data_IF_574697599698
#
_entry.id   IF_574697599698
#
_cell.length_a   1.000
_cell.length_b   1.000
_cell.length_c   1.000
_cell.angle_alpha   90.00
_cell.angle_beta   90.00
_cell.angle_gamma   90.00
#
_symmetry.space_group_name_H-M   'P 1'
#
loop_
_entity.id
_entity.type
_entity.pdbx_description
1 polymer ?
#
# COMPACT_ATOMS: atom_id res chain seq x y z
N UNK A 1 10.10 18.73 -6.16
CA UNK A 1 10.50 19.48 -5.61
C UNK A 1 9.80 19.01 -4.25
N UNK A 2 10.41 19.00 -2.96
CA UNK A 2 10.12 18.28 -1.30
C UNK A 2 10.03 19.44 -0.48
N UNK A 3 8.60 19.38 0.23
CA UNK A 3 8.66 20.03 1.22
C UNK A 3 8.46 18.71 2.63
N UNK A 4 8.61 19.68 3.49
CA UNK A 4 9.59 18.86 5.11
C UNK A 4 8.54 19.50 5.99
N UNK A 5 7.64 19.11 6.52
CA UNK A 5 6.34 19.96 7.28
C UNK A 5 6.91 20.13 8.10
N UNK A 6 7.56 19.45 8.95
CA UNK A 6 8.13 19.62 10.80
C UNK A 6 9.32 20.82 10.21
N UNK A 7 10.25 21.00 8.90
CA UNK A 7 10.39 22.03 9.01
C UNK A 7 10.30 22.97 8.41
N UNK A 8 9.48 22.54 7.26
CA UNK A 8 8.79 24.31 7.11
C UNK A 8 9.80 24.55 6.01
N UNK A 9 10.35 23.55 5.58
CA UNK A 9 11.52 24.13 4.21
C UNK A 9 10.78 22.82 2.50
N UNK A 10 10.90 24.10 1.93
CA UNK A 10 10.57 23.73 0.51
C UNK A 10 12.89 23.30 -0.37
N UNK A 11 12.60 22.22 -0.93
CA UNK A 11 13.59 22.54 -1.60
C UNK A 11 13.81 21.16 -2.65
N UNK A 12 14.81 20.99 -3.41
CA UNK A 12 15.13 19.57 -4.87
C UNK A 12 15.58 18.78 -3.96
N UNK A 13 15.11 17.44 -3.59
CA UNK A 13 15.58 16.01 -3.03
C UNK A 13 15.62 15.19 -4.06
N UNK A 14 16.30 14.04 -4.27
CA UNK A 14 16.79 12.70 -5.21
C UNK A 14 15.07 11.76 -4.09
N UNK A 15 14.01 11.09 -4.61
CA UNK A 15 12.46 10.52 -4.25
C UNK A 15 13.59 9.60 -3.32
N UNK A 16 14.69 9.09 -3.81
CA UNK A 16 15.19 7.70 -2.76
C UNK A 16 15.97 8.06 -1.70
N UNK A 17 16.24 9.09 -1.52
CA UNK A 17 16.74 9.97 -0.16
C UNK A 17 15.51 10.36 0.75
N UNK A 18 14.56 10.68 0.46
CA UNK A 18 13.31 11.38 0.91
C UNK A 18 12.38 9.81 1.68
N UNK A 19 12.43 8.87 1.34
CA UNK A 19 11.76 8.15 1.78
C UNK A 19 11.78 6.84 2.03
N UNK A 20 13.45 6.08 1.75
CA UNK A 20 14.06 5.22 2.30
C UNK A 20 14.59 5.36 3.47
N UNK A 21 14.67 4.63 3.93
CA UNK A 21 15.05 3.82 5.63
C UNK A 21 16.53 3.20 5.92
N UNK A 22 17.56 3.47 5.66
CA UNK A 22 18.71 3.08 6.01
C UNK A 22 18.95 1.82 6.82
N UNK A 23 19.44 0.71 6.80
CA UNK A 23 19.65 -0.05 7.47
C UNK A 23 18.85 -0.81 8.68
N UNK A 24 17.35 -0.49 7.85
CA UNK A 24 16.06 -1.09 8.61
C UNK A 24 16.38 -2.92 8.34
N UNK A 25 16.60 -3.22 7.77
CA UNK A 25 16.66 -4.18 7.01
C UNK A 25 18.24 -5.10 7.39
N UNK A 26 18.65 -4.82 8.08
CA UNK A 26 20.33 -5.44 8.52
C UNK A 26 19.81 -6.62 9.20
N UNK A 27 19.69 -8.01 9.15
CA UNK A 27 20.16 -8.86 9.99
C UNK A 27 21.42 -9.86 10.76
N UNK A 28 21.73 -9.02 11.69
CA UNK A 28 22.96 -9.74 11.97
C UNK A 28 22.89 -10.62 12.49
N UNK A 29 21.83 -11.86 12.27
CA UNK A 29 22.01 -13.39 12.77
C UNK A 29 22.51 -13.88 11.26
N UNK A 30 22.34 -13.21 10.06
CA UNK A 30 23.26 -13.92 9.49
C UNK A 30 24.70 -13.29 8.40
N UNK A 31 25.50 -14.17 9.18
CA UNK A 31 26.51 -14.04 9.49
C UNK A 31 27.44 -13.66 8.17
N UNK A 32 27.07 -14.51 6.93
CA UNK A 32 27.45 -14.70 5.70
C UNK A 32 27.10 -13.56 4.61
N UNK A 33 26.20 -12.64 5.07
CA UNK A 33 25.43 -11.50 4.22
C UNK A 33 24.16 -10.89 5.24
N UNK A 34 24.89 -10.05 5.90
CA UNK A 34 23.85 -9.34 6.86
C UNK A 34 22.72 -8.40 6.09
N UNK A 35 23.07 -8.42 5.05
CA UNK A 35 22.25 -7.13 3.97
C UNK A 35 21.81 -8.16 2.76
N UNK A 36 21.51 -9.00 3.41
CA UNK A 36 20.43 -10.13 2.35
C UNK A 36 19.30 -9.76 1.99
N UNK A 37 18.68 -9.09 3.00
CA UNK A 37 17.33 -8.63 2.43
C UNK A 37 17.13 -7.52 2.35
N UNK A 38 17.84 -6.63 2.05
CA UNK A 38 17.92 -4.92 1.56
C UNK A 38 18.28 -5.55 -0.07
N UNK A 39 19.13 -6.93 0.11
CA UNK A 39 19.48 -6.88 -1.86
C UNK A 39 18.38 -7.78 -2.25
N UNK A 40 17.15 -8.34 -1.11
CA UNK A 40 16.04 -8.68 -1.54
C UNK A 40 14.95 -7.79 -1.87
N UNK A 41 14.81 -6.71 -1.17
CA UNK A 41 14.03 -5.73 -1.32
C UNK A 41 14.63 -5.36 -3.13
N UNK A 42 15.99 -4.53 -3.09
CA UNK A 42 16.38 -3.92 -4.20
C UNK A 42 16.00 -4.92 -4.85
N UNK A 43 15.70 -5.97 -5.71
CA UNK A 43 15.58 -6.90 -6.48
C UNK A 43 13.92 -7.10 -6.94
N UNK A 44 13.09 -7.00 -5.65
CA UNK A 44 12.05 -6.50 -6.04
C UNK A 44 11.31 -5.45 -6.44
N UNK A 45 11.90 -3.87 -6.01
CA UNK A 45 11.84 -2.97 -6.29
C UNK A 45 11.84 -3.08 -7.17
N UNK A 46 13.32 -3.27 -8.19
CA UNK A 46 13.45 -2.97 -9.44
C UNK A 46 12.56 -3.93 -10.35
N UNK A 47 12.40 -5.31 -10.22
CA UNK A 47 11.66 -5.58 -10.61
C UNK A 47 9.78 -4.94 -10.91
N UNK A 48 9.33 -4.85 -9.81
CA UNK A 48 8.05 -3.39 -9.77
C UNK A 48 8.23 -2.13 -10.39
N UNK A 49 9.20 -1.54 -10.09
CA UNK A 49 9.70 -0.13 -11.22
C UNK A 49 9.40 -0.41 -12.55
N UNK A 50 10.03 -1.33 -13.05
CA UNK A 50 10.34 -2.23 -14.32
C UNK A 50 8.58 -1.93 -14.77
N UNK A 51 7.98 -2.90 -14.47
CA UNK A 51 6.25 -2.97 -14.68
C UNK A 51 5.81 -1.49 -14.48
N UNK A 52 6.09 -0.38 -13.34
CA UNK A 52 5.39 0.68 -13.10
C UNK A 52 6.54 1.55 -14.57
N UNK A 53 7.31 1.45 -15.03
CA UNK A 53 7.64 2.44 -16.06
C UNK A 53 7.08 1.91 -17.52
N UNK A 54 6.14 0.56 -17.71
CA UNK A 54 6.28 -0.02 -18.82
C UNK A 54 4.31 0.48 -18.53
N UNK A 55 4.12 0.49 -17.72
CA UNK A 55 2.53 1.41 -17.52
C UNK A 55 2.51 3.23 -17.73
N UNK A 56 3.44 3.62 -17.64
CA UNK A 56 3.73 5.15 -18.08
C UNK A 56 4.07 5.31 -19.21
N UNK A 57 4.76 4.42 -19.96
CA UNK A 57 5.26 4.55 -21.63
C UNK A 57 3.67 4.16 -22.11
N UNK A 58 2.57 3.30 -21.83
CA UNK A 58 1.86 2.54 -21.95
C UNK A 58 0.45 4.27 -22.27
N UNK A 59 0.59 4.73 -21.16
CA UNK A 59 -0.38 6.06 -20.82
C UNK A 59 0.11 7.13 -21.56
N UNK A 60 2.08 7.35 -21.67
CA UNK A 60 2.25 8.21 -22.62
C UNK A 60 1.69 8.06 -23.95
N UNK A 61 1.88 6.64 -24.67
CA UNK A 61 1.62 6.25 -25.61
C UNK A 61 0.17 6.47 -25.98
N UNK A 62 -0.84 6.78 -25.25
CA UNK A 62 -2.43 6.87 -25.07
C UNK A 62 -2.62 5.75 -25.38
N UNK A 63 -2.36 4.18 -24.60
CA UNK A 63 -3.02 3.68 -24.88
C UNK A 63 -4.24 2.79 -23.85
N UNK A 64 -5.31 2.56 -24.58
CA UNK A 64 -6.74 2.13 -23.89
C UNK A 64 -6.48 0.98 -23.17
N UNK A 65 -5.57 0.23 -23.11
CA UNK A 65 -5.13 -1.23 -22.34
C UNK A 65 -3.87 -1.06 -22.40
N UNK A 66 -3.53 -1.27 -21.05
CA UNK A 66 -2.29 -2.02 -20.31
C UNK A 66 -2.02 -3.41 -20.30
N UNK A 67 -0.98 -3.93 -20.71
CA UNK A 67 -1.32 -5.20 -20.94
C UNK A 67 0.00 -6.48 -19.67
N UNK A 68 0.23 -6.70 -19.13
CA UNK A 68 1.27 -7.46 -18.31
C UNK A 68 0.96 -8.95 -18.14
N UNK A 69 2.03 -9.39 -17.63
CA UNK A 69 2.20 -11.14 -17.69
C UNK A 69 1.79 -11.22 -16.36
N UNK A 70 1.96 -12.55 -15.92
CA UNK A 70 1.44 -12.72 -14.65
C UNK A 70 2.42 -12.76 -13.40
N UNK A 71 3.50 -12.69 -13.92
CA UNK A 71 4.93 -12.51 -13.16
C UNK A 71 5.14 -11.41 -12.60
N UNK A 72 4.65 -10.38 -13.73
CA UNK A 72 5.30 -9.21 -13.37
C UNK A 72 3.67 -8.11 -12.84
N UNK A 73 2.64 -8.72 -12.47
CA UNK A 73 1.39 -8.55 -11.86
C UNK A 73 1.70 -8.89 -10.19
N UNK A 74 2.72 -9.79 -10.56
CA UNK A 74 3.05 -10.69 -8.99
C UNK A 74 3.93 -9.86 -8.50
N UNK A 75 4.95 -9.49 -8.81
CA UNK A 75 5.96 -8.14 -8.77
C UNK A 75 5.20 -7.38 -7.88
N UNK A 76 4.34 -6.70 -8.81
CA UNK A 76 3.99 -5.98 -8.10
C UNK A 76 3.16 -6.22 -6.80
N UNK A 77 1.83 -6.94 -6.55
CA UNK A 77 1.91 -6.97 -5.37
C UNK A 77 2.48 -7.91 -4.44
N UNK A 78 3.49 -8.26 -4.59
CA UNK A 78 4.47 -8.89 -3.44
C UNK A 78 5.14 -7.64 -3.04
N UNK A 79 5.66 -6.28 -4.01
CA UNK A 79 5.91 -5.03 -3.82
C UNK A 79 4.90 -4.12 -3.12
N UNK A 80 3.77 -4.08 -3.25
CA UNK A 80 2.13 -3.23 -2.69
C UNK A 80 2.40 -3.76 -1.37
N UNK A 81 2.50 -5.09 -1.30
CA UNK A 81 1.93 -5.71 0.56
C UNK A 81 3.33 -5.22 1.01
N UNK A 82 4.27 -5.69 0.86
CA UNK A 82 5.88 -5.10 1.37
C UNK A 82 6.38 -3.99 1.65
N UNK A 83 5.76 -3.04 1.03
CA UNK A 83 5.80 -1.44 1.12
C UNK A 83 4.75 -1.12 2.41
N UNK A 84 3.60 -1.67 2.74
CA UNK A 84 2.98 -1.96 3.88
C UNK A 84 3.88 -2.78 5.09
N UNK A 85 3.76 -3.92 5.11
CA UNK A 85 4.79 -4.59 5.83
C UNK A 85 5.51 -4.06 6.71
N UNK A 86 6.55 -3.30 5.83
CA UNK A 86 7.61 -2.30 6.46
C UNK A 86 7.20 -0.82 6.94
N UNK A 87 6.26 -0.62 7.37
CA UNK A 87 5.87 0.49 8.65
C UNK A 87 6.13 0.31 9.25
N UNK A 88 6.92 1.26 10.06
CA UNK A 88 7.55 0.84 11.49
C UNK A 88 6.88 0.55 12.42
N UNK A 89 5.42 1.40 12.92
CA UNK A 89 4.69 1.02 13.19
C UNK A 89 4.11 -0.41 13.65
N UNK A 90 3.87 -0.78 12.62
CA UNK A 90 3.31 -2.53 12.52
C UNK A 90 4.52 -3.08 13.02
N UNK A 91 5.83 -3.07 12.99
CA UNK A 91 6.93 -3.87 13.42
C UNK A 91 6.63 -3.58 15.03
N UNK A 92 6.49 -2.75 15.83
CA UNK A 92 6.57 -1.87 17.03
C UNK A 92 5.19 -2.98 17.66
N UNK A 93 4.34 -2.59 17.61
CA UNK A 93 2.95 -3.79 18.00
C UNK A 93 2.85 -5.08 17.44
N UNK A 94 3.00 -5.35 16.48
CA UNK A 94 2.43 -6.78 15.69
C UNK A 94 2.80 -7.53 16.36
N UNK A 95 4.13 -7.49 16.13
CA UNK A 95 4.94 -8.91 17.14
C UNK A 95 5.00 -8.80 18.75
N UNK A 96 4.72 -7.93 19.12
CA UNK A 96 4.61 -7.78 20.89
C UNK A 96 3.80 -9.12 21.41
N UNK A 97 4.48 -10.27 21.99
CA UNK A 97 3.01 -10.66 22.71
C UNK A 97 2.76 -10.15 23.88
N UNK A 98 3.12 -9.02 24.57
CA UNK A 98 2.88 -8.42 25.60
C UNK A 98 1.50 -7.44 25.19
N UNK A 99 1.41 -7.17 23.79
CA UNK A 99 0.54 -6.38 23.28
C UNK A 99 -0.93 -7.69 23.59
N UNK A 100 -2.24 -6.29 24.22
CA UNK A 100 -3.36 -7.21 24.99
C UNK A 100 -4.31 -7.38 23.20
N UNK A 101 -3.70 -6.76 21.98
CA UNK A 101 -4.73 -7.44 20.89
C UNK A 101 -3.83 -8.61 20.22
N UNK A 102 -2.82 -9.00 20.81
CA UNK A 102 -1.63 -9.84 20.01
C UNK A 102 -2.13 -11.30 21.12
N UNK A 103 -3.22 -11.24 21.66
CA UNK A 103 -3.91 -12.56 22.40
C UNK A 103 -3.75 -13.69 21.72
N UNK A 104 -4.62 -13.80 20.66
CA UNK A 104 -4.51 -14.94 19.93
C UNK A 104 -3.48 -15.44 19.19
N UNK A 105 -2.45 -14.73 18.45
CA UNK A 105 -1.11 -14.53 18.31
C UNK A 105 0.07 -15.06 19.27
N UNK A 106 0.17 -15.47 20.68
CA UNK A 106 0.80 -15.13 21.76
C UNK A 106 1.55 -16.41 21.47
N UNK A 107 0.81 -17.79 21.18
CA UNK A 107 1.17 -19.44 21.52
C UNK A 107 1.95 -19.39 20.38
N UNK A 108 1.79 -19.59 19.34
CA UNK A 108 2.47 -19.05 17.92
C UNK A 108 3.65 -18.22 17.97
N UNK A 109 3.87 -16.95 18.92
CA UNK A 109 5.03 -15.89 18.78
C UNK A 109 6.01 -16.81 19.24
N UNK A 110 5.36 -17.58 20.61
CA UNK A 110 6.33 -18.23 21.58
C UNK A 110 7.04 -19.47 20.49
N UNK A 111 6.38 -19.84 20.05
CA UNK A 111 6.63 -21.11 19.87
C UNK A 111 7.62 -21.15 18.08
N UNK A 112 7.57 -20.15 17.62
CA UNK A 112 8.19 -19.31 16.19
C UNK A 112 9.58 -19.43 16.85
N UNK A 113 9.16 -18.41 17.28
CA UNK A 113 10.93 -18.13 18.43
C UNK A 113 12.03 -18.66 18.78
N UNK A 114 11.15 -19.97 19.91
CA UNK A 114 11.70 -20.99 19.88
C UNK A 114 12.16 -21.70 19.07
N UNK A 115 11.26 -22.34 18.02
CA UNK A 115 11.74 -23.19 16.84
C UNK A 115 13.29 -22.92 15.92
N UNK A 116 12.93 -21.31 15.55
CA UNK A 116 13.76 -20.67 15.23
C UNK A 116 14.92 -19.38 15.16
N UNK A 117 14.90 -20.30 17.02
CA UNK A 117 15.79 -19.45 17.61
C UNK A 117 16.16 -17.59 17.58
N UNK A 118 14.55 -17.04 17.88
CA UNK A 118 14.03 -15.56 17.34
C UNK A 118 13.80 -14.81 18.69
N UNK A 119 15.11 -13.88 18.57
CA UNK A 119 15.17 -13.39 20.45
C UNK A 119 14.42 -11.73 20.41
N UNK A 120 14.26 -11.46 19.80
CA UNK A 120 13.56 -9.96 19.89
C UNK A 120 11.98 -10.25 18.57
N UNK A 121 11.07 -9.27 19.05
CA UNK A 121 10.27 -9.15 18.04
C UNK A 121 10.34 -8.54 16.11
N UNK A 122 11.84 -7.87 16.42
CA UNK A 122 12.32 -7.54 14.82
C UNK A 122 12.63 -8.80 14.09
N UNK A 123 13.36 -10.02 15.04
CA UNK A 123 13.77 -10.96 14.66
C UNK A 123 12.62 -11.95 14.14
N UNK A 124 11.10 -11.72 14.45
CA UNK A 124 10.61 -12.22 13.94
C UNK A 124 9.81 -11.63 13.05
N UNK A 125 9.85 -10.26 13.05
CA UNK A 125 9.19 -9.55 11.81
C UNK A 125 10.75 -9.57 10.35
N UNK A 126 11.40 -9.86 10.47
CA UNK A 126 12.51 -9.84 9.42
C UNK A 126 12.56 -11.24 9.19
N UNK A 127 12.18 -12.52 10.07
CA UNK A 127 12.02 -13.56 9.29
C UNK A 127 10.63 -14.17 8.47
N UNK A 128 9.86 -13.08 9.08
CA UNK A 128 8.62 -13.32 7.98
C UNK A 128 9.00 -12.57 6.62
N UNK A 129 9.72 -11.14 6.95
CA UNK A 129 10.12 -10.66 5.49
C UNK A 129 10.78 -11.62 4.33
N UNK A 130 11.63 -12.13 5.18
CA UNK A 130 12.55 -13.90 4.44
C UNK A 130 12.16 -14.37 3.65
N UNK A 131 10.68 -14.73 4.43
CA UNK A 131 9.95 -15.54 3.34
C UNK A 131 8.80 -15.06 2.64
N UNK A 132 8.88 -13.89 2.55
CA UNK A 132 7.98 -13.51 1.29
C UNK A 132 8.52 -12.96 0.25
N UNK A 133 10.25 -12.54 0.31
CA UNK A 133 10.95 -12.32 -0.36
C UNK A 133 11.41 -13.18 -1.27
N UNK A 134 11.95 -14.26 -0.98
CA UNK A 134 12.35 -16.16 -1.30
C UNK A 134 11.21 -16.04 -1.65
N UNK A 135 10.19 -16.47 -1.83
CA UNK A 135 9.12 -17.38 -1.77
C UNK A 135 8.51 -16.55 -3.11
N UNK A 136 8.31 -17.33 -4.07
CA UNK A 136 7.48 -16.42 -5.71
C UNK A 136 5.85 -16.69 -5.09
N UNK A 137 5.61 -15.57 -5.43
CA UNK A 137 4.24 -14.82 -4.99
C UNK A 137 3.13 -15.83 -4.98
N UNK A 138 2.84 -16.92 -6.15
CA UNK A 138 2.08 -18.35 -6.54
C UNK A 138 1.72 -18.99 -5.11
N UNK A 139 3.89 -19.20 -5.21
CA UNK A 139 3.65 -20.82 -3.87
C UNK A 139 3.31 -19.98 -2.47
N UNK A 140 3.06 -18.55 -2.11
CA UNK A 140 2.86 -18.13 -1.06
C UNK A 140 1.37 -18.64 -0.74
N UNK A 141 0.71 -17.88 -2.20
CA UNK A 141 -1.05 -17.89 -2.38
C UNK A 141 -1.30 -19.37 -1.78
N UNK A 142 -0.72 -20.58 -2.66
CA UNK A 142 -0.89 -21.78 -2.65
C UNK A 142 -0.62 -22.43 -1.25
N UNK A 143 0.62 -21.64 -0.64
CA UNK A 143 0.89 -22.13 1.05
C UNK A 143 -0.31 -21.70 1.82
N UNK A 144 -0.80 -20.54 1.68
CA UNK A 144 -1.80 -20.14 2.66
C UNK A 144 -3.27 -20.64 2.36
N UNK A 145 -3.55 -21.17 1.06
CA UNK A 145 -4.69 -21.83 0.95
C UNK A 145 -4.62 -23.19 1.48
N UNK A 146 -3.73 -23.49 1.07
CA UNK A 146 -2.83 -25.14 1.88
C UNK A 146 -3.57 -25.48 3.08
N UNK A 147 -3.11 -24.07 3.81
CA UNK A 147 -2.93 -23.51 5.28
C UNK A 147 -5.06 -24.05 5.75
N UNK A 148 -5.39 -22.84 4.85
CA UNK A 148 -6.50 -22.58 5.00
C UNK A 148 -7.56 -23.57 4.88
N UNK A 149 -7.27 -24.80 3.91
CA UNK A 149 -8.00 -25.92 3.25
C UNK A 149 -8.17 -26.72 5.19
N UNK A 150 -6.81 -26.93 5.49
CA UNK A 150 -6.45 -27.80 7.23
C UNK A 150 -7.78 -26.88 8.29
N UNK A 151 -7.77 -26.41 8.26
CA UNK A 151 -8.88 -25.55 9.17
C UNK A 151 -9.91 -25.00 8.71
N UNK A 152 -10.66 -25.94 7.25
CA UNK A 152 -11.91 -25.99 7.19
C UNK A 152 -12.49 -24.65 6.04
N UNK A 153 -11.53 -23.92 5.45
CA UNK A 153 -11.77 -22.92 4.75
C UNK A 153 -11.93 -21.61 5.43
N UNK A 154 -12.20 -20.58 4.83
CA UNK A 154 -12.05 -19.48 4.72
C UNK A 154 -12.74 -18.82 5.90
N UNK A 155 -14.06 -19.59 6.46
CA UNK A 155 -14.24 -19.69 7.98
C UNK A 155 -13.80 -20.35 9.15
N UNK A 156 -13.45 -21.16 8.90
CA UNK A 156 -12.92 -22.13 10.23
C UNK A 156 -11.12 -21.40 10.14
N UNK A 157 -10.37 -21.22 9.27
CA UNK A 157 -9.51 -20.20 9.17
C UNK A 157 -10.06 -18.89 9.90
N UNK A 158 -10.66 -18.11 9.69
CA UNK A 158 -11.44 -16.69 10.51
C UNK A 158 -11.72 -17.25 12.10
N UNK A 159 -12.35 -17.96 12.02
CA UNK A 159 -12.26 -18.71 13.68
C UNK A 159 -11.13 -18.98 14.38
N UNK A 160 -10.14 -19.58 13.52
CA UNK A 160 -8.66 -19.56 14.53
C UNK A 160 -8.08 -18.50 14.59
N UNK A 161 -8.09 -17.13 13.36
CA UNK A 161 -7.62 -16.48 14.16
C UNK A 161 -8.22 -15.54 15.00
N UNK A 162 -9.51 -15.81 14.99
CA UNK A 162 -10.15 -14.78 16.62
C UNK A 162 -9.91 -15.36 18.04
N UNK A 163 -9.97 -16.55 17.82
CA UNK A 163 -9.90 -17.43 19.42
C UNK A 163 -8.86 -17.69 19.85
N UNK A 164 -7.57 -18.30 18.95
CA UNK A 164 -6.09 -18.97 18.94
C UNK A 164 -5.70 -19.80 18.22
N UNK A 165 -4.22 -19.03 17.61
CA UNK A 165 -3.73 -19.05 16.26
C UNK A 165 -2.99 -20.52 16.74
N UNK A 166 -3.25 -21.74 15.46
CA UNK A 166 -2.45 -22.93 16.14
C UNK A 166 -0.81 -22.65 16.09
N UNK A 167 0.00 -23.03 17.27
CA UNK A 167 1.16 -22.70 16.91
C UNK A 167 2.39 -23.30 16.23
N UNK A 168 1.53 -24.49 15.79
CA UNK A 168 2.58 -25.08 14.57
C UNK A 168 2.41 -24.80 13.70
N UNK A 169 1.77 -23.88 12.67
CA UNK A 169 1.59 -23.10 11.58
C UNK A 169 3.12 -22.51 11.57
N UNK A 170 3.86 -23.33 10.48
CA UNK A 170 4.96 -22.76 10.14
C UNK A 170 5.19 -21.44 9.58
N UNK A 171 4.12 -21.15 8.72
CA UNK A 171 4.21 -20.04 7.87
C UNK A 171 3.25 -19.51 7.31
N UNK A 172 3.16 -18.84 9.08
CA UNK A 172 1.63 -17.99 9.22
C UNK A 172 1.67 -16.53 7.99
N UNK A 173 3.12 -15.92 7.83
CA UNK A 173 2.97 -15.36 7.10
C UNK A 173 2.24 -15.66 5.19
N UNK A 174 2.42 -16.55 5.37
CA UNK A 174 1.61 -16.99 3.82
C UNK A 174 0.17 -16.67 3.98
N UNK A 175 -0.77 -17.22 5.35
CA UNK A 175 -1.63 -16.84 5.61
C UNK A 175 -2.63 -15.43 5.67
N UNK A 176 -1.35 -14.59 5.93
CA UNK A 176 -1.90 -12.93 5.85
C UNK A 176 -1.47 -12.22 4.23
N UNK A 177 -0.33 -13.13 3.58
CA UNK A 177 -0.10 -12.96 2.61
C UNK A 177 -1.24 -13.00 1.75
N UNK A 178 -2.16 -13.87 1.90
CA UNK A 178 -3.08 -14.59 1.20
C UNK A 178 -4.45 -13.69 1.37
N UNK A 179 -4.49 -13.99 2.13
CA UNK A 179 -6.14 -13.15 2.87
C UNK A 179 -5.89 -11.65 2.44
N UNK A 180 -4.67 -10.91 1.97
CA UNK A 180 -4.89 -9.68 1.70
C UNK A 180 -4.54 -9.37 0.07
N UNK A 181 -3.89 -10.82 -0.61
CA UNK A 181 -4.00 -10.37 -2.14
C UNK A 181 -5.42 -11.00 -2.37
N UNK A 182 -6.05 -12.33 -1.79
CA UNK A 182 -7.23 -11.99 -2.62
C UNK A 182 -8.96 -11.70 -2.05
N UNK A 183 -8.10 -10.44 -1.16
CA UNK A 183 -9.30 -9.55 -0.52
C UNK A 183 -9.43 -8.24 -1.40
N UNK A 184 -8.43 -8.31 -2.65
CA UNK A 184 -8.28 -7.21 -3.17
C UNK A 184 -8.34 -7.38 -4.91
N UNK A 185 -8.25 -6.39 -5.51
CA UNK A 185 -8.12 -6.45 -6.73
C UNK A 185 -7.47 -5.09 -6.89
N UNK A 186 -6.34 -5.62 -8.20
CA UNK A 186 -5.54 -3.95 -8.89
C UNK A 186 -6.11 -3.40 -9.68
N UNK A 187 -6.45 -2.01 -9.52
CA UNK A 187 -6.66 -1.10 -11.02
C UNK A 187 -5.45 -0.10 -10.93
N UNK A 188 -6.03 0.88 -12.20
CA UNK A 188 -4.64 1.62 -11.83
C UNK A 188 -5.63 3.12 -12.76
N UNK A 189 -4.97 4.01 -11.99
CA UNK A 189 -5.73 5.77 -11.93
C UNK A 189 -4.18 6.30 -12.59
N UNK A 190 -4.82 7.12 -13.65
CA UNK A 190 -4.11 7.97 -14.06
C UNK A 190 -4.49 9.33 -14.16
N UNK A 191 -3.38 10.44 -13.24
CA UNK A 191 -4.30 11.53 -12.98
C UNK A 191 -5.30 12.50 -14.11
N UNK A 192 -5.57 13.67 -13.70
CA UNK A 192 -6.43 14.43 -15.03
C UNK A 192 -5.49 15.12 -15.37
N UNK A 193 -5.89 15.17 -16.81
CA UNK A 193 -5.05 16.31 -18.03
C UNK A 193 -4.44 17.63 -16.98
N UNK A 194 -3.15 17.82 -16.98
CA UNK A 194 -2.81 18.83 -16.61
C UNK A 194 -2.52 18.98 -15.12
N UNK A 195 -2.79 18.12 -14.26
CA UNK A 195 -2.87 17.89 -13.04
C UNK A 195 -1.58 16.99 -12.43
N UNK A 196 -1.46 16.75 -11.81
CA UNK A 196 -0.47 15.44 -10.77
C UNK A 196 -1.36 15.25 -9.75
N UNK A 197 -0.81 13.52 -9.20
CA UNK A 197 -0.46 13.02 -8.01
C UNK A 197 0.65 13.73 -7.28
N UNK A 198 0.11 14.02 -5.94
CA UNK A 198 1.37 14.57 -4.53
C UNK A 198 1.62 12.70 -3.95
N UNK A 199 2.93 12.90 -3.70
CA UNK A 199 3.49 11.79 -3.28
C UNK A 199 3.56 12.82 -2.07
N UNK A 200 3.22 12.07 -0.75
CA UNK A 200 3.29 12.07 0.37
C UNK A 200 4.20 11.16 0.98
N UNK A 201 4.91 10.42 2.29
CA UNK A 201 5.56 9.93 3.43
C UNK A 201 4.51 8.75 3.16
N UNK A 202 3.19 8.70 3.73
CA UNK A 202 2.08 7.83 3.45
C UNK A 202 1.62 7.32 2.34
N UNK A 203 1.89 7.93 1.13
CA UNK A 203 1.69 7.44 0.21
C UNK A 203 1.73 6.06 -0.66
N UNK A 204 2.53 5.09 0.12
CA UNK A 204 2.48 3.79 0.17
C UNK A 204 2.00 2.62 0.43
N UNK A 205 0.49 2.61 0.11
CA UNK A 205 -0.26 1.83 1.26
C UNK A 205 -1.46 2.72 2.09
N UNK A 206 -1.22 3.63 1.68
CA UNK A 206 -2.34 4.42 2.74
C UNK A 206 -3.99 3.52 2.53
N UNK A 207 -5.12 3.50 3.43
CA UNK A 207 -6.04 3.15 3.46
C UNK A 207 -7.25 4.41 3.14
N UNK A 208 -8.25 4.23 2.64
CA UNK A 208 -9.35 4.85 2.41
C UNK A 208 -10.56 4.18 2.23
N UNK A 209 -11.58 4.95 2.93
CA UNK A 209 -12.72 4.51 3.16
C UNK A 209 -13.29 3.16 3.87
N UNK A 210 -14.35 3.04 3.60
CA UNK A 210 -14.71 1.79 5.16
C UNK A 210 -16.79 2.04 4.30
N UNK A 211 -17.03 0.45 4.49
CA UNK A 211 -18.55 0.46 4.65
C UNK A 211 -19.04 -0.53 5.41
N UNK A 212 -20.13 0.08 6.21
CA UNK A 212 -20.24 -0.05 7.45
C UNK A 212 -18.79 -0.79 8.53
N UNK A 213 -19.43 -1.85 9.19
CA UNK A 213 -17.73 -2.02 9.77
C UNK A 213 -16.96 -2.68 9.22
N UNK A 214 -16.60 -2.83 7.61
CA UNK A 214 -15.45 -2.99 6.77
C UNK A 214 -14.23 -1.96 6.31
N UNK A 215 -13.36 -1.46 7.24
CA UNK A 215 -12.60 -0.96 6.95
C UNK A 215 -11.57 -1.17 5.95
N UNK A 216 -11.17 -0.19 5.48
CA UNK A 216 -10.30 -0.16 3.72
C UNK A 216 -10.37 -0.08 2.49
N UNK A 217 -11.62 0.58 2.34
CA UNK A 217 -11.95 0.04 1.08
C UNK A 217 -11.48 0.42 -0.49
N UNK A 218 -10.49 1.12 -0.38
CA UNK A 218 -9.50 1.18 -1.10
C UNK A 218 -8.17 1.53 -0.28
N UNK A 219 -7.16 1.24 -1.41
CA UNK A 219 -5.87 1.24 -0.96
C UNK A 219 -4.62 1.50 -1.85
N UNK A 220 -4.36 2.76 -1.74
CA UNK A 220 -3.61 3.64 -2.68
C UNK A 220 -2.19 3.88 -2.43
N UNK A 221 -1.86 3.36 -3.57
CA UNK A 221 -0.39 3.78 -4.16
C UNK A 221 0.16 4.48 -5.01
N UNK A 222 0.42 5.81 -4.48
CA UNK A 222 1.21 6.94 -5.56
C UNK A 222 2.74 6.79 -5.94
N UNK A 223 2.41 6.10 -7.08
CA UNK A 223 4.30 5.87 -7.53
C UNK A 223 4.92 6.90 -8.35
N UNK A 224 3.88 7.67 -8.84
CA UNK A 224 4.47 8.87 -9.79
C UNK A 224 3.37 9.91 -9.99
N UNK A 225 3.57 11.44 -10.50
CA UNK A 225 2.78 12.58 -10.77
C UNK A 225 1.30 11.53 -11.50
N UNK A 226 1.78 10.70 -12.01
CA UNK A 226 0.62 10.83 -13.24
C UNK A 226 -0.23 9.04 -12.88
N UNK A 227 0.18 8.32 -11.96
CA UNK A 227 0.31 6.61 -11.74
C UNK A 227 -0.14 6.15 -10.36
N UNK A 228 -1.82 6.39 -9.60
CA UNK A 228 -1.91 5.49 -8.95
C UNK A 228 -1.92 4.19 -9.27
N UNK A 229 -1.48 3.51 -8.14
CA UNK A 229 -1.91 1.45 -8.74
C UNK A 229 -2.89 1.93 -7.08
N UNK A 230 -4.10 1.48 -7.15
CA UNK A 230 -5.37 1.31 -6.81
C UNK A 230 -5.90 -0.44 -5.86
N UNK A 231 -5.36 -0.81 -4.50
CA UNK A 231 -5.94 -2.09 -4.08
C UNK A 231 -7.28 -1.55 -4.11
N UNK A 232 -8.55 -2.22 -4.55
CA UNK A 232 -9.59 -2.19 -3.92
C UNK A 232 -10.29 -3.13 -3.48
N UNK A 233 -10.93 -3.43 -2.93
CA UNK A 233 -11.68 -4.58 -1.96
C UNK A 233 -12.33 -5.01 -2.93
N UNK A 234 -12.38 -6.51 -3.24
CA UNK A 234 -13.34 -7.47 -4.07
C UNK A 234 -15.20 -7.49 -3.78
N UNK A 235 -15.42 -6.74 -2.25
CA UNK A 235 -17.09 -6.65 -2.35
C UNK A 235 -17.38 -5.47 -3.29
N UNK A 236 -16.78 -4.35 -3.66
CA UNK A 236 -17.26 -3.34 -4.94
C UNK A 236 -16.40 -3.69 -6.08
N UNK A 237 -15.81 -5.29 -6.42
CA UNK A 237 -15.65 -5.85 -7.51
C UNK A 237 -16.83 -5.39 -8.96
N UNK A 238 -18.19 -5.76 -8.08
CA UNK A 238 -19.11 -5.65 -9.65
C UNK A 238 -19.67 -4.08 -9.18
N UNK A 239 -20.21 -3.57 -10.29
CA UNK A 239 -20.82 -2.25 -10.64
C UNK A 239 -22.50 -2.23 -9.56
N UNK A 240 -22.79 -3.37 -9.84
CA UNK A 240 -24.36 -2.96 -9.28
C UNK A 240 -23.75 -3.49 -7.23
N UNK A 241 -22.79 -3.60 -6.84
CA UNK A 241 -22.91 -3.38 -5.45
C UNK A 241 -21.92 -2.54 -5.35
N UNK A 242 -21.60 -1.40 -5.88
CA UNK A 242 -20.82 -0.44 -5.83
C UNK A 242 -22.44 0.61 -5.52
N UNK A 243 -23.46 0.31 -6.66
CA UNK A 243 -24.40 1.28 -6.40
C UNK A 243 -25.21 0.69 -5.10
N UNK A 244 -25.54 -0.76 -4.38
CA UNK A 244 -25.79 -0.92 -3.62
C UNK A 244 -25.58 -0.38 -1.89
N UNK A 245 -24.09 -0.48 -2.11
CA UNK A 245 -23.36 0.40 -1.24
C UNK A 245 -23.40 2.52 -1.15
N UNK A 246 -23.62 2.70 -2.23
CA UNK A 246 -23.88 3.88 -2.14
C UNK A 246 -25.21 4.50 -1.37
N UNK A 247 -26.48 3.42 -1.57
CA UNK A 247 -28.20 3.61 -1.62
C UNK A 247 -27.74 3.11 -0.43
N UNK A 248 -27.69 2.11 0.48
CA UNK A 248 -28.35 1.48 1.15
C UNK A 248 -27.14 1.00 2.35
N UNK A 249 -25.69 1.34 2.12
CA UNK A 249 -24.89 1.14 3.27
C UNK A 249 -24.22 2.32 3.57
N UNK A 250 -23.60 2.35 5.05
CA UNK A 250 -22.60 3.73 5.55
C UNK A 250 -21.49 3.46 4.80
N UNK A 251 -20.94 4.30 3.51
CA UNK A 251 -19.81 4.34 3.84
C UNK A 251 -19.58 5.74 3.73
N UNK A 252 -18.14 5.93 4.21
CA UNK A 252 -17.50 7.52 4.06
C UNK A 252 -16.30 7.80 2.94
N UNK A 253 -16.01 6.56 2.04
CA UNK A 253 -15.24 6.76 0.83
C UNK A 253 -15.77 7.74 0.24
N UNK A 254 -14.60 9.02 -0.43
CA UNK A 254 -14.98 10.23 -1.60
C UNK A 254 -14.16 9.27 -2.61
N UNK A 255 -13.85 8.08 -2.94
CA UNK A 255 -13.56 7.50 -3.72
C UNK A 255 -14.02 6.45 -4.95
N UNK A 256 -15.35 6.15 -3.44
CA UNK A 256 -15.80 4.53 -4.11
C UNK A 256 -16.74 5.36 -5.58
N UNK A 257 -16.81 6.51 -6.03
CA UNK A 257 -17.43 6.53 -7.65
C UNK A 257 -16.60 6.81 -8.59
N UNK A 258 -15.76 6.99 -8.23
CA UNK A 258 -13.96 6.50 -9.39
C UNK A 258 -14.30 4.98 -9.96
N UNK A 259 -14.64 5.07 -11.21
CA UNK A 259 -14.81 3.88 -12.37
C UNK A 259 -13.54 3.02 -12.24
N UNK A 260 -13.19 1.55 -11.67
CA UNK A 260 -12.51 0.92 -11.85
C UNK A 260 -13.18 -0.62 -12.60
N UNK A 261 -12.37 -0.50 -13.28
CA UNK A 261 -12.78 -2.65 -14.28
C UNK A 261 -11.39 -3.16 -13.68
N UNK A 262 -11.84 -4.50 -13.33
CA UNK A 262 -11.37 -5.67 -13.07
C UNK A 262 -10.55 -5.92 -14.34
N UNK A 263 -9.08 -6.65 -14.67
CA UNK A 263 -8.28 -6.86 -15.37
C UNK A 263 -9.12 -8.19 -15.96
N UNK A 264 -9.02 -7.97 -17.24
CA UNK A 264 -9.69 -9.53 -17.81
C UNK A 264 -8.11 -10.15 -18.15
N UNK A 265 -8.43 -11.92 -17.83
CA UNK A 265 -7.22 -12.68 -18.20
C UNK A 265 -7.30 -13.40 -19.64
N UNK A 266 -5.96 -13.23 -20.10
CA UNK A 266 -5.79 -14.79 -20.98
C UNK A 266 -5.11 -15.58 -20.59
N UNK A 267 -5.30 -17.20 -20.87
CA UNK A 267 -4.75 -17.57 -20.18
C UNK A 267 -3.57 -18.66 -21.31
N UNK A 268 -2.50 -18.78 -20.85
CA UNK A 268 -1.17 -18.91 -21.19
C UNK A 268 -1.40 -20.43 -22.07
N UNK A 269 -1.82 -21.00 -21.74
CA UNK A 269 -2.23 -22.79 -22.62
C UNK A 269 -3.66 -22.05 -22.99
N UNK A 270 -4.47 -21.14 -23.29
CA UNK A 270 -5.38 -20.87 -23.96
C UNK A 270 -6.91 -21.87 -23.73
N UNK A 271 -6.79 -22.89 -22.89
CA UNK A 271 -7.97 -23.75 -22.03
C UNK A 271 -8.68 -22.66 -20.88
N UNK A 272 -9.49 -21.65 -20.91
CA UNK A 272 -10.20 -20.85 -19.97
C UNK A 272 -10.71 -22.34 -19.03
N UNK A 273 -10.79 -22.37 -18.16
CA UNK A 273 -10.44 -23.51 -17.19
C UNK A 273 -12.23 -23.26 -16.69
N UNK A 274 -13.09 -24.43 -16.99
CA UNK A 274 -14.56 -24.54 -17.05
C UNK A 274 -15.01 -23.82 -15.91
N UNK A 275 -15.19 -23.07 -15.40
CA UNK A 275 -15.62 -22.72 -14.12
C UNK A 275 -17.33 -21.40 -14.62
N UNK A 276 -17.85 -21.07 -15.70
CA UNK A 276 -18.79 -19.92 -15.16
C UNK A 276 -20.06 -20.67 -15.62
N UNK A 277 -20.14 -21.79 -16.15
CA UNK A 277 -21.54 -22.63 -16.56
C UNK A 277 -22.54 -23.36 -16.15
N UNK A 278 -21.80 -23.86 -14.35
CA UNK A 278 -22.33 -24.63 -13.72
C UNK A 278 -22.32 -24.63 -12.17
N UNK A 279 -23.24 -24.09 -11.20
CA UNK A 279 -22.47 -24.16 -9.72
C UNK A 279 -22.22 -24.89 -9.05
N UNK A 280 -22.68 -26.11 -9.73
CA UNK A 280 -22.54 -27.05 -8.92
C UNK A 280 -20.37 -27.37 -8.63
N UNK A 281 -19.60 -26.70 -9.41
CA UNK A 281 -18.55 -26.87 -9.74
C UNK A 281 -17.48 -25.51 -8.96
N UNK A 282 -18.14 -25.03 -8.41
CA UNK A 282 -16.97 -24.05 -8.23
C UNK A 282 -16.58 -24.24 -7.46
N UNK A 283 -16.46 -24.93 -6.33
CA UNK A 283 -15.41 -25.46 -5.36
C UNK A 283 -14.03 -26.34 -6.39
N UNK A 284 -14.68 -27.12 -7.49
CA UNK A 284 -13.74 -27.76 -8.13
C UNK A 284 -12.92 -26.80 -8.75
N UNK A 285 -13.58 -25.87 -9.23
CA UNK A 285 -13.04 -24.89 -9.99
C UNK A 285 -12.20 -24.11 -9.32
N UNK A 286 -12.34 -23.54 -8.36
CA UNK A 286 -11.28 -22.83 -7.06
C UNK A 286 -10.10 -24.08 -6.80
N UNK A 287 -10.18 -25.27 -6.84
CA UNK A 287 -9.09 -26.13 -6.56
C UNK A 287 -8.45 -25.76 -7.80
N UNK A 288 -8.92 -26.16 -9.01
CA UNK A 288 -8.27 -26.23 -10.31
C UNK A 288 -7.39 -25.08 -10.98
N UNK A 289 -8.00 -24.06 -10.28
CA UNK A 289 -7.30 -22.90 -10.33
C UNK A 289 -6.55 -22.85 -9.65
N UNK A 290 -6.29 -23.05 -8.52
CA UNK A 290 -5.16 -23.18 -7.21
C UNK A 290 -3.95 -24.08 -7.98
N UNK A 291 -4.27 -25.32 -8.72
CA UNK A 291 -2.89 -26.02 -8.92
C UNK A 291 -2.61 -25.31 -10.51
N UNK A 292 -3.71 -24.79 -11.29
CA UNK A 292 -2.48 -24.12 -12.34
C UNK A 292 -2.32 -23.18 -11.66
N UNK A 293 -2.76 -22.22 -10.70
CA UNK A 293 -1.54 -21.47 -10.60
C UNK A 293 -0.33 -21.38 -10.31
N UNK A 294 0.04 -22.47 -9.97
CA UNK A 294 1.83 -23.24 -9.48
C UNK A 294 2.31 -23.45 -10.30
N UNK A 295 1.34 -23.70 -11.68
CA UNK A 295 2.58 -24.31 -12.98
C UNK A 295 3.12 -23.23 -13.99
N UNK A 296 4.30 -23.45 -14.51
CA UNK A 296 4.76 -22.40 -15.25
C UNK A 296 4.42 -21.92 -16.21
N UNK A 297 3.45 -22.37 -16.96
CA UNK A 297 2.61 -21.49 -17.88
C UNK A 297 1.71 -20.43 -17.45
N UNK A 298 0.91 -20.81 -16.24
CA UNK A 298 0.32 -19.59 -15.67
C UNK A 298 0.83 -18.39 -15.28
N UNK A 299 2.24 -18.56 -15.23
CA UNK A 299 3.42 -17.37 -15.41
C UNK A 299 3.55 -16.32 -15.91
N UNK A 300 2.49 -17.35 -17.63
CA UNK A 300 2.55 -16.47 -19.30
C UNK A 300 1.50 -16.24 -19.06
N UNK A 301 0.22 -16.23 -17.90
CA UNK A 301 -1.06 -15.65 -18.62
C UNK A 301 -0.71 -14.18 -18.46
N UNK A 302 -1.62 -13.67 -19.42
CA UNK A 302 -1.70 -11.75 -19.62
C UNK A 302 -2.64 -11.61 -19.32
N UNK A 303 -2.67 -10.29 -18.47
CA UNK A 303 -3.56 -9.56 -17.54
C UNK A 303 -3.85 -8.01 -18.63
N UNK A 304 -4.94 -8.11 -19.04
CA UNK A 304 -5.39 -6.49 -19.38
C UNK A 304 -6.09 -5.68 -18.73
N UNK A 305 -5.28 -4.43 -18.23
CA UNK A 305 -6.24 -3.36 -17.43
C UNK A 305 -6.79 -2.27 -18.52
N UNK A 306 -7.35 -1.76 -17.46
CA UNK A 306 -7.88 -0.48 -18.74
C UNK A 306 -7.81 0.28 -17.46
N UNK A 307 -6.92 1.61 -17.59
CA UNK A 307 -6.31 2.44 -16.65
C UNK A 307 -7.45 3.52 -16.62
N UNK A 308 -8.14 4.16 -15.87
CA UNK A 308 -8.72 5.26 -15.49
C UNK A 308 -8.20 6.52 -15.24
N UNK A 309 -8.88 7.43 -16.31
CA UNK A 309 -7.90 8.85 -15.82
C UNK A 309 -9.34 9.40 -15.38
N UNK A 310 -8.77 10.33 -14.42
CA UNK A 310 -9.31 10.77 -13.38
C UNK A 310 -9.72 11.78 -14.03
N UNK A 311 -11.34 13.03 -13.76
CA UNK A 311 -11.41 13.94 -13.78
C UNK A 311 -10.61 14.92 -12.31
N UNK A 312 -10.62 16.05 -13.13
CA UNK A 312 -9.52 17.16 -11.95
C UNK A 312 -9.86 17.16 -10.54
N UNK A 313 -11.75 17.26 -10.66
CA UNK A 313 -11.96 16.77 -9.17
C UNK A 313 -11.54 15.91 -8.28
N UNK A 314 -11.45 14.66 -8.93
CA UNK A 314 -10.83 13.40 -8.87
C UNK A 314 -9.37 12.79 -8.26
N UNK A 315 -8.75 13.56 -9.20
CA UNK A 315 -7.46 13.43 -9.05
C UNK A 315 -7.24 14.34 -7.59
N UNK A 316 -7.86 15.63 -7.43
CA UNK A 316 -7.47 16.27 -5.91
C UNK A 316 -8.54 15.81 -4.80
N UNK A 317 -8.88 14.74 -5.31
CA UNK A 317 -9.91 14.06 -3.88
C UNK A 317 -8.46 12.98 -3.58
N UNK A 318 -8.04 12.44 -4.17
CA UNK A 318 -7.07 11.42 -4.16
C UNK A 318 -5.69 12.24 -3.56
N UNK A 319 -5.45 13.46 -3.83
CA UNK A 319 -4.74 14.14 -3.50
C UNK A 319 -4.71 15.01 -1.87
N UNK A 320 -6.31 15.20 -1.74
CA UNK A 320 -6.50 15.66 -0.19
C UNK A 320 -6.56 14.42 0.45
N UNK A 321 -6.77 12.79 0.12
CA UNK A 321 -6.51 11.89 1.43
C UNK A 321 -5.28 11.87 1.84
N UNK A 322 -3.85 11.97 0.91
CA UNK A 322 -2.75 11.94 0.98
C UNK A 322 -2.32 12.96 1.68
N UNK A 323 -2.89 14.54 1.85
CA UNK A 323 -2.07 15.47 2.58
C UNK A 323 -3.24 15.11 4.22
N UNK A 324 -4.41 14.90 3.96
CA UNK A 324 -4.77 14.48 5.52
C UNK A 324 -4.63 13.88 6.70
N UNK A 325 -3.80 12.66 5.75
CA UNK A 325 -3.23 11.63 6.50
C UNK A 325 -1.66 11.65 6.46
N UNK A 326 -1.18 13.51 6.47
CA UNK A 326 0.23 13.20 6.13
C UNK A 326 0.75 13.49 7.69
N UNK A 327 1.36 12.93 7.94
CA UNK A 327 1.89 13.14 9.87
C UNK A 327 3.07 14.44 9.69
N UNK A 328 3.00 14.83 10.70
CA UNK A 328 3.39 16.09 10.93
C UNK A 328 5.10 15.93 10.85
N UNK A 329 5.59 14.79 10.84
CA UNK A 329 7.08 14.79 10.69
C UNK A 329 6.96 14.30 9.07
N UNK A 330 5.97 14.41 7.91
CA UNK A 330 5.83 13.89 6.94
C UNK A 330 6.67 14.76 6.40
N UNK A 331 6.20 14.23 4.62
CA UNK A 331 7.23 14.83 3.78
C UNK A 331 6.26 14.80 2.49
N UNK A 332 6.32 16.17 1.46
CA UNK A 332 5.42 15.90 0.51
C UNK A 332 6.32 16.48 -0.73
N UNK A 333 6.43 15.42 -1.94
CA UNK A 333 6.45 15.80 -2.80
C UNK A 333 6.13 15.77 -4.32
N UNK A 334 6.30 16.56 -4.98
CA UNK A 334 5.45 17.14 -6.28
C UNK A 334 6.20 17.80 -7.54
N UNK A 335 5.99 17.82 -8.55
CA UNK A 335 6.64 17.40 -9.88
C UNK A 335 6.65 18.98 -10.54
N UNK A 336 5.27 19.33 -10.34
CA UNK A 336 4.66 21.20 -10.83
C UNK A 336 4.48 21.81 -9.70
N UNK A 337 5.32 23.00 -9.41
CA UNK A 337 4.87 23.82 -8.28
C UNK A 337 3.68 24.76 -8.77
N UNK A 338 3.00 24.58 -10.14
CA UNK A 338 1.51 25.08 -10.24
C UNK A 338 0.80 23.90 -9.82
N UNK A 339 0.94 22.88 -10.17
CA UNK A 339 0.43 21.85 -10.08
C UNK A 339 -0.13 21.55 -8.63
N UNK A 340 0.71 21.73 -7.70
CA UNK A 340 0.51 21.53 -6.25
C UNK A 340 0.00 22.93 -5.66
N UNK A 341 0.01 24.27 -6.07
CA UNK A 341 -0.32 25.55 -5.85
C UNK A 341 -1.99 24.98 -5.73
N UNK A 342 -2.35 25.04 -6.72
CA UNK A 342 -4.10 24.41 -7.33
C UNK A 342 -4.17 23.44 -6.30
N UNK A 343 -3.65 22.25 -6.23
CA UNK A 343 -4.24 20.96 -5.27
C UNK A 343 -4.40 21.33 -3.70
N UNK A 344 -2.98 22.60 -3.28
CA UNK A 344 -3.25 23.03 -1.87
C UNK A 344 -4.92 23.91 -1.71
N UNK A 345 -5.12 24.78 -2.70
CA UNK A 345 -5.80 25.86 -3.28
C UNK A 345 -7.27 25.14 -2.67
N UNK A 346 -7.35 23.93 -3.72
CA UNK A 346 -8.26 23.04 -3.33
C UNK A 346 -8.73 22.41 -1.84
N UNK A 347 -7.50 22.06 -1.87
CA UNK A 347 -7.60 21.28 -0.25
C UNK A 347 -7.97 22.18 1.12
N UNK A 348 -7.51 23.40 1.09
CA UNK A 348 -7.87 24.10 1.83
C UNK A 348 -8.92 24.74 1.78
N UNK A 349 -9.97 24.65 0.96
CA UNK A 349 -11.30 25.13 0.54
C UNK A 349 -12.23 24.20 0.24
N UNK A 350 -11.83 22.82 0.68
CA UNK A 350 -12.71 21.48 0.46
C UNK A 350 -12.97 21.21 2.13
N UNK A 351 -14.30 20.97 1.94
CA UNK A 351 -15.13 20.54 3.56
C UNK A 351 -15.38 19.42 3.77
N UNK A 352 -14.92 18.79 2.39
CA UNK A 352 -15.25 16.90 2.26
C UNK A 352 -15.22 15.99 2.89
N UNK A 353 -14.20 16.38 4.13
CA UNK A 353 -13.71 15.71 5.58
C UNK A 353 -13.54 16.40 6.44
N UNK A 354 -14.57 16.46 8.10
CA UNK A 354 -14.15 16.86 8.94
C UNK A 354 -13.12 16.84 9.58
N UNK A 355 -12.19 16.30 9.24
CA UNK A 355 -11.04 15.87 10.53
C UNK A 355 -9.96 16.99 9.27
N UNK A 356 -9.55 17.87 8.75
CA UNK A 356 -9.09 17.87 8.00
C UNK A 356 -8.21 19.07 8.30
N UNK A 357 -8.73 19.71 9.88
CA UNK A 357 -8.46 20.83 10.46
C UNK A 357 -6.93 21.23 10.53
N UNK A 358 -6.29 20.18 11.17
CA UNK A 358 -4.58 20.30 11.64
C UNK A 358 -3.98 20.14 10.60
N UNK A 359 -4.29 19.18 9.63
CA UNK A 359 -3.69 18.92 8.09
C UNK A 359 -3.58 20.00 7.26
N UNK A 360 -4.62 21.30 7.21
CA UNK A 360 -4.79 22.70 7.05
C UNK A 360 -3.73 23.26 7.31
N UNK A 361 -3.67 23.45 8.18
CA UNK A 361 -2.63 24.61 8.99
C UNK A 361 -1.17 24.30 8.46
N UNK A 362 -0.40 23.00 7.99
CA UNK A 362 0.86 22.53 8.23
C UNK A 362 1.04 23.05 7.20
N UNK A 363 -0.19 22.90 5.90
CA UNK A 363 0.35 23.09 4.56
C UNK A 363 0.04 25.04 3.91
N UNK A 364 -0.28 25.59 5.17
CA UNK A 364 -0.39 26.97 4.55
C UNK A 364 1.31 27.79 4.03
N UNK A 365 1.87 27.03 5.00
CA UNK A 365 3.12 28.05 4.49
C UNK A 365 3.60 26.98 3.07
N UNK A 366 3.48 26.27 2.95
CA UNK A 366 3.94 25.65 1.51
C UNK A 366 3.29 26.48 0.61
N UNK A 367 1.97 27.23 0.31
CA UNK A 367 0.90 27.67 -0.66
C UNK A 367 1.78 29.23 -0.32
N UNK A 368 1.91 29.59 1.06
CA UNK A 368 2.56 30.84 0.89
C UNK A 368 4.29 31.30 -0.29
N UNK A 369 5.03 30.02 0.21
CA UNK A 369 6.22 29.60 -0.80
C UNK A 369 5.72 29.67 -2.24
N UNK A 370 5.19 28.46 -2.56
CA UNK A 370 4.64 28.37 -3.92
C UNK A 370 4.01 29.57 -4.53
N UNK A 371 3.25 30.65 -4.19
CA UNK A 371 2.74 31.90 -4.70
C UNK A 371 3.83 33.14 -4.53
N UNK A 372 4.84 33.07 -3.90
CA UNK A 372 6.17 33.38 -3.63
C UNK A 372 7.27 33.27 -4.82
N UNK A 373 7.29 31.81 -5.49
CA UNK A 373 7.66 31.97 -6.70
C UNK A 373 7.21 31.81 -8.04
N UNK A 374 5.91 32.42 -7.84
CA UNK A 374 5.46 32.44 -9.38
C UNK A 374 5.61 33.48 -9.67
N UNK A 375 5.86 35.23 -8.95
CA UNK A 375 6.05 36.49 -9.66
C UNK A 375 7.35 36.41 -10.08
N UNK A 376 7.70 36.42 -11.08
CA UNK A 376 8.29 36.89 -12.12
C UNK A 376 9.45 38.00 -11.92
N UNK A 377 10.47 37.23 -11.21
CA UNK A 377 11.67 38.45 -10.51
C UNK A 377 12.01 38.80 -12.40
N UNK A 378 11.20 40.04 -12.84
CA UNK A 378 12.32 40.84 -13.65
C UNK A 378 13.53 40.98 -13.46
N UNK A 379 14.77 41.06 -14.22
CA UNK A 379 16.13 40.95 -13.95
C UNK A 379 16.46 42.51 -13.27
N UNK A 380 17.07 42.01 -12.20
CA UNK A 380 17.57 43.22 -11.73
C UNK A 380 18.92 42.55 -11.10
N UNK A 381 20.23 42.84 -10.90
CA UNK A 381 21.45 42.50 -10.81
C UNK A 381 21.92 42.68 -9.68
N UNK A 382 22.85 41.51 -9.60
CA UNK A 382 24.16 41.53 -8.43
C UNK A 382 23.76 42.29 -7.20
N UNK A 383 23.93 41.57 -6.11
CA UNK A 383 24.67 41.44 -4.99
C UNK A 383 25.21 40.44 -4.56
N UNK A 384 26.89 40.45 -4.38
CA UNK A 384 27.32 39.33 -3.19
C UNK A 384 27.16 39.82 -2.29
N UNK A 385 26.82 38.80 -0.95
CA UNK A 385 27.52 38.85 -0.29
C UNK A 385 27.41 37.46 0.49
N UNK A 386 28.83 36.85 1.19
CA UNK A 386 28.89 35.73 1.82
C UNK A 386 29.45 36.21 3.21
N UNK A 387 28.51 35.23 4.01
CA UNK A 387 29.35 34.99 5.53
C UNK A 387 28.70 33.66 5.97
N UNK A 388 29.35 33.42 7.18
CA UNK A 388 30.05 32.28 7.75
C UNK A 388 29.00 31.09 8.33
N UNK A 389 29.27 29.93 9.00
CA UNK A 389 28.40 29.20 9.70
C UNK A 389 28.42 29.56 10.92
N UNK A 390 27.25 29.65 11.87
CA UNK A 390 27.37 29.34 13.16
C UNK A 390 27.10 28.19 13.95
N UNK A 391 27.67 27.32 14.69
CA UNK A 391 27.73 26.22 14.96
C UNK A 391 26.44 26.39 16.68
N UNK A 392 25.80 25.24 16.95
CA UNK A 392 25.82 24.28 18.58
C UNK A 392 24.73 25.09 18.85
N UNK A 393 23.84 24.22 18.98
CA UNK A 393 22.69 23.93 20.07
C UNK A 393 22.40 22.69 20.36
N UNK A 394 22.55 22.21 21.59
CA UNK A 394 22.43 20.84 22.05
C UNK A 394 21.31 20.74 22.81
N UNK A 395 19.72 20.47 22.60
CA UNK A 395 18.70 20.29 23.02
C UNK A 395 18.52 19.52 23.71
N UNK A 396 18.38 19.07 24.98
CA UNK A 396 17.84 17.69 25.98
C UNK A 396 16.57 17.99 25.40
N UNK A 397 15.73 16.96 25.29
CA UNK A 397 14.28 16.80 25.28
C UNK A 397 14.00 16.31 26.14
N UNK A 398 12.78 16.13 26.98
CA UNK A 398 12.35 15.18 28.39
C UNK A 398 10.96 14.59 27.63
N UNK A 399 11.07 13.51 27.91
CA UNK A 399 10.40 11.91 27.41
C UNK A 399 9.05 12.35 28.45
N UNK A 400 7.66 13.04 27.86
CA UNK A 400 6.89 12.11 28.40
C UNK A 400 5.48 11.77 27.38
N UNK A 401 4.94 11.05 27.59
CA UNK A 401 3.81 10.18 26.86
C UNK A 401 2.96 11.23 26.59
N UNK A 402 2.51 11.02 25.71
CA UNK A 402 1.35 11.65 24.09
C UNK A 402 0.52 10.39 24.30
N UNK A 403 -0.29 9.95 25.48
CA UNK A 403 -1.57 9.05 24.96
C UNK A 403 -2.71 9.75 23.93
N UNK A 404 -3.14 9.19 22.88
CA UNK A 404 -4.45 9.64 22.43
C UNK A 404 -4.55 9.00 20.95
N UNK A 405 -5.19 7.70 21.16
CA UNK A 405 -6.71 7.32 19.56
C UNK A 405 -5.54 6.43 18.55
N UNK A 406 -5.26 5.90 18.76
CA UNK A 406 -5.35 4.61 17.47
C UNK A 406 -6.34 4.00 17.69
N UNK A 407 -7.46 3.91 17.04
CA UNK A 407 -8.66 2.46 16.96
C UNK A 407 -7.89 1.65 16.07
N UNK A 408 -7.55 0.76 16.38
CA UNK A 408 -7.76 -0.67 16.80
C UNK A 408 -7.40 -1.49 15.41
N UNK A 409 -6.70 -1.32 14.67
CA UNK A 409 -7.15 -3.17 13.77
C UNK A 409 -5.77 -3.78 13.59
N UNK A 410 -4.89 -4.02 14.72
CA UNK A 410 -3.89 -4.75 14.69
C UNK A 410 -3.76 -6.13 14.28
N UNK A 411 -5.37 -7.17 14.51
CA UNK A 411 -5.86 -8.05 13.86
C UNK A 411 -7.37 -8.22 13.47
N UNK A 412 -8.29 -7.32 13.09
CA UNK A 412 -9.63 -6.98 12.91
C UNK A 412 -9.81 -6.42 11.47
N UNK A 413 -8.12 -6.46 10.44
CA UNK A 413 -7.88 -6.17 9.32
C UNK A 413 -8.80 -7.31 8.67
N UNK A 414 -8.68 -8.33 9.22
CA UNK A 414 -8.82 -10.19 8.36
C UNK A 414 -10.27 -10.41 8.51
N UNK A 415 -11.36 -9.50 8.55
CA UNK A 415 -12.71 -9.61 8.28
C UNK A 415 -12.80 -9.98 6.69
N UNK A 416 -12.46 -11.25 6.69
CA UNK A 416 -12.80 -11.52 4.64
C UNK A 416 -13.99 -11.82 5.59
N UNK A 417 -15.88 -11.25 4.80
CA UNK A 417 -16.39 -11.76 4.61
C UNK A 417 -17.01 -12.71 3.23
N UNK A 418 -17.07 -13.63 3.14
CA UNK A 418 -17.42 -14.23 1.77
C UNK A 418 -18.72 -13.74 1.33
N UNK A 419 -19.10 -13.41 0.17
CA UNK A 419 -20.38 -13.82 0.19
C UNK A 419 -21.59 -14.39 0.48
N UNK A 420 -22.12 -14.42 1.37
CA UNK A 420 -23.48 -15.33 1.56
C UNK A 420 -24.14 -15.58 0.48
N UNK A 421 -24.55 -16.94 0.18
CA UNK A 421 -24.93 -17.28 -0.72
C UNK A 421 -26.64 -17.27 -0.65
#
# INVERSE_FOLDING_TARGET
MMYDVMTQTLEPRPIGKVYGIVNMYRDGRNADNVDHLEQGLARLENDAARTIRNIHSAIEARQQEIRMKRRELEAIRKFTYLMHYRRTSLVSSYFDENDPDNKPIRDYLKNLRRKHNLHKKDDVWLFGLKYVLDTPHHKIIGTGETIQERYGGPTGMLEMLKTRVDPDIENFQAVDYTAMADANFLGIWEAAEDEEFVVGSNSFGLWEGAVDALSGLHRLFVVSPKIALVLRQNIVREPEMVNHIKTQAHTNSILIDIPMSVATSTYANYQRPPWRDSPGYLEEAARALSKYRLTPDAQEDVFTFQPTRLTREQTYAVNQIILIHLPNDGNVTFASPNAMRKTLEHHLQSNRIPYAGESKYLLRNLLGLLSESVVPKGPNPSTSSALLPRSGVDIVLPMEPLSSIQTMTGLTGLTILLPTT
#
